data_IF_723572776872
#
_entry.id   IF_723572776872
#
_cell.length_a   1.000
_cell.length_b   1.000
_cell.length_c   1.000
_cell.angle_alpha   90.00
_cell.angle_beta   90.00
_cell.angle_gamma   90.00
#
_symmetry.space_group_name_H-M   'P 1'
#
loop_
_entity.id
_entity.type
_entity.pdbx_description
1 polymer ?
#
# COMPACT_ATOMS: atom_id res chain seq x y z
N UNK A 1 0.57 57.58 -3.78
CA UNK A 1 1.17 56.45 -4.21
C UNK A 1 1.26 55.34 -3.49
N UNK A 2 1.01 54.45 -3.71
CA UNK A 2 0.58 53.07 -3.34
C UNK A 2 1.41 52.06 -4.43
N UNK A 3 1.93 51.05 -3.53
CA UNK A 3 2.84 50.39 -4.51
C UNK A 3 2.04 48.96 -3.96
N UNK A 4 2.00 48.15 -5.37
CA UNK A 4 1.30 46.22 -5.13
C UNK A 4 2.03 45.72 -4.40
N UNK A 5 1.72 44.85 -3.42
CA UNK A 5 2.31 43.98 -2.86
C UNK A 5 2.28 42.98 -3.28
N UNK A 6 2.86 42.04 -4.06
CA UNK A 6 3.15 40.85 -4.62
C UNK A 6 2.58 39.50 -3.43
N UNK A 7 1.55 39.29 -4.34
CA UNK A 7 0.80 37.94 -3.33
C UNK A 7 1.47 36.71 -4.18
N UNK A 8 3.06 36.19 -3.39
CA UNK A 8 3.55 34.76 -3.93
C UNK A 8 2.62 34.04 -3.13
N UNK A 9 1.40 33.57 -4.02
CA UNK A 9 1.14 32.31 -3.69
C UNK A 9 1.51 31.07 -4.38
N UNK A 10 3.01 30.83 -3.57
CA UNK A 10 3.87 29.51 -2.91
C UNK A 10 2.48 28.11 -3.40
N UNK A 11 2.40 27.75 -4.48
CA UNK A 11 1.20 26.56 -4.05
C UNK A 11 1.99 25.27 -3.69
N UNK A 12 1.24 25.33 -2.45
CA UNK A 12 1.56 24.12 -1.42
C UNK A 12 1.16 22.85 -2.23
N UNK A 13 1.63 22.55 -3.32
CA UNK A 13 1.31 20.94 -3.68
C UNK A 13 2.35 19.78 -2.59
N UNK A 14 0.61 19.75 -1.81
CA UNK A 14 0.32 18.87 -0.63
C UNK A 14 0.71 17.29 -0.94
N UNK A 15 2.11 17.13 -1.82
CA UNK A 15 2.31 15.60 -2.23
C UNK A 15 3.08 15.07 -0.70
N UNK A 16 2.05 14.54 0.23
CA UNK A 16 2.36 13.63 0.82
C UNK A 16 4.17 13.31 1.75
N UNK A 17 4.17 13.71 2.58
CA UNK A 17 5.35 14.12 3.33
C UNK A 17 6.50 13.42 3.12
N UNK A 18 7.01 13.25 1.85
CA UNK A 18 7.80 12.41 1.55
C UNK A 18 8.53 13.36 0.13
N UNK A 19 9.65 13.89 0.67
CA UNK A 19 10.81 14.64 -0.41
C UNK A 19 11.41 13.58 -1.32
N UNK A 20 11.65 14.17 -2.34
CA UNK A 20 11.99 13.43 -3.36
C UNK A 20 13.35 12.31 -3.29
N UNK A 21 14.52 13.06 -1.67
CA UNK A 21 15.08 12.01 -1.58
C UNK A 21 14.97 11.03 -0.55
N UNK A 22 13.49 11.21 0.15
CA UNK A 22 12.88 10.10 0.45
C UNK A 22 12.40 8.82 -0.15
N UNK A 23 11.81 9.38 -1.52
CA UNK A 23 10.69 8.79 -2.92
C UNK A 23 12.24 8.06 -3.49
N UNK A 24 13.42 8.26 -3.61
CA UNK A 24 14.68 7.65 -4.42
C UNK A 24 15.46 6.50 -2.91
N UNK A 25 15.08 7.17 -1.50
CA UNK A 25 15.40 5.95 -0.73
C UNK A 25 14.81 4.67 -0.76
N UNK A 26 13.08 5.20 -0.63
CA UNK A 26 12.48 4.15 -0.99
C UNK A 26 12.32 2.86 -2.32
N UNK A 27 12.64 3.75 -3.38
CA UNK A 27 12.78 2.67 -4.69
C UNK A 27 14.18 2.23 -4.31
N UNK A 28 15.42 2.68 -3.89
CA UNK A 28 16.61 1.83 -3.73
C UNK A 28 16.67 0.62 -2.38
N UNK A 29 15.87 0.94 -1.51
CA UNK A 29 15.49 -0.09 -0.38
C UNK A 29 14.33 -1.00 -0.47
N UNK A 30 13.42 -0.59 -1.45
CA UNK A 30 12.36 -1.52 -2.48
C UNK A 30 12.84 -2.43 -3.40
N UNK A 31 13.87 -2.15 -4.12
CA UNK A 31 14.56 -2.66 -5.43
C UNK A 31 15.44 -3.92 -4.08
N UNK A 32 16.12 -3.86 -3.40
CA UNK A 32 16.39 -4.33 -2.81
C UNK A 32 15.58 -5.40 -1.73
N UNK A 33 14.86 -5.35 -1.62
CA UNK A 33 13.46 -6.02 -1.37
C UNK A 33 13.14 -6.28 -0.23
N UNK A 34 13.28 -4.89 0.63
CA UNK A 34 12.80 -4.17 1.68
C UNK A 34 11.38 -4.24 1.89
N UNK A 35 10.24 -4.84 3.12
CA UNK A 35 9.00 -4.24 3.45
C UNK A 35 9.19 -2.78 3.63
N UNK A 36 8.16 -2.52 3.31
CA UNK A 36 7.63 -0.76 3.43
C UNK A 36 7.39 -0.47 4.74
N UNK A 37 7.22 -1.08 5.80
CA UNK A 37 7.21 -1.19 7.53
C UNK A 37 8.61 -0.89 8.03
N UNK A 38 9.99 -1.84 6.91
CA UNK A 38 11.09 -1.50 7.02
C UNK A 38 11.93 -0.67 6.52
N UNK A 39 11.34 -0.13 5.14
CA UNK A 39 11.88 1.17 4.57
C UNK A 39 11.54 2.12 5.78
N UNK A 40 10.20 2.36 5.95
CA UNK A 40 9.64 3.07 6.47
C UNK A 40 10.12 3.93 8.45
N UNK A 41 10.71 2.89 8.79
CA UNK A 41 11.12 2.90 10.19
C UNK A 41 13.16 3.49 9.93
N UNK A 42 13.35 2.83 8.56
CA UNK A 42 14.91 2.93 8.09
C UNK A 42 14.85 4.36 7.95
N UNK A 43 13.78 5.10 7.25
CA UNK A 43 13.64 6.58 6.56
C UNK A 43 13.17 7.59 7.54
N UNK A 44 12.94 6.71 9.12
CA UNK A 44 12.14 7.83 9.98
C UNK A 44 10.35 8.56 9.10
N UNK A 45 10.12 8.03 8.53
CA UNK A 45 8.93 8.31 8.00
C UNK A 45 7.50 7.15 8.37
N UNK A 46 6.30 7.52 8.59
CA UNK A 46 5.02 6.86 8.55
C UNK A 46 4.63 5.70 7.35
N UNK A 47 4.64 4.82 7.93
CA UNK A 47 4.55 3.51 7.07
C UNK A 47 3.45 3.06 6.00
N UNK A 48 2.41 4.54 6.25
CA UNK A 48 1.16 4.46 5.30
C UNK A 48 1.51 5.23 4.36
N UNK A 49 2.54 6.28 4.26
CA UNK A 49 2.70 7.28 3.66
C UNK A 49 4.13 6.59 2.29
N UNK A 50 5.09 5.57 2.69
CA UNK A 50 5.97 5.02 2.33
C UNK A 50 5.10 4.23 1.25
N UNK A 51 4.07 2.73 2.08
CA UNK A 51 2.86 1.83 1.14
C UNK A 51 2.02 2.59 0.54
N UNK A 52 1.53 3.56 0.49
CA UNK A 52 1.09 4.41 -0.72
C UNK A 52 2.04 4.88 -1.83
N UNK A 53 3.20 5.48 -1.39
CA UNK A 53 3.95 5.45 -2.56
C UNK A 53 4.57 3.92 -3.40
N UNK A 54 4.73 3.08 -2.37
CA UNK A 54 5.19 1.84 -3.73
C UNK A 54 4.31 1.28 -4.20
N UNK A 55 2.77 1.26 -3.75
CA UNK A 55 1.70 1.02 -4.89
C UNK A 55 1.43 2.22 -5.90
N UNK A 56 1.77 3.42 -5.72
CA UNK A 56 1.96 4.06 -7.13
C UNK A 56 2.75 3.68 -7.82
N UNK A 57 4.30 4.17 -7.47
CA UNK A 57 5.41 4.00 -8.09
C UNK A 57 5.49 2.00 -8.80
N UNK A 58 4.54 1.60 -8.58
CA UNK A 58 4.27 -0.09 -8.62
C UNK A 58 5.80 -1.07 -8.29
N UNK A 59 6.44 -0.43 -7.03
CA UNK A 59 7.18 -1.31 -6.10
C UNK A 59 6.69 -2.71 -5.86
N UNK A 60 5.33 -3.06 -5.99
CA UNK A 60 4.61 -3.66 -4.81
C UNK A 60 3.54 -3.81 -5.61
N UNK A 61 3.72 -5.39 -6.40
CA UNK A 61 2.27 -6.35 -6.61
C UNK A 61 1.28 -6.63 -5.74
N UNK A 62 0.24 -6.53 -5.76
CA UNK A 62 -0.59 -6.96 -5.05
C UNK A 62 -0.35 -8.43 -4.48
N UNK A 63 -0.42 -8.11 -3.06
CA UNK A 63 -0.88 -9.35 -2.42
C UNK A 63 -1.74 -10.11 -2.66
N UNK A 64 -1.51 -11.96 -1.98
CA UNK A 64 -2.89 -12.79 -2.07
C UNK A 64 -4.47 -11.78 -1.55
N UNK A 65 -5.51 -12.16 -2.24
CA UNK A 65 -6.66 -11.75 -2.05
C UNK A 65 -7.22 -12.11 -0.66
N UNK A 66 -6.91 -11.30 0.37
CA UNK A 66 -7.71 -11.53 1.60
C UNK A 66 -9.30 -11.71 1.67
N UNK A 67 -9.45 -13.01 1.76
CA UNK A 67 -11.15 -13.17 2.04
C UNK A 67 -11.99 -12.26 3.10
N UNK A 68 -10.90 -11.70 3.92
CA UNK A 68 -11.76 -11.57 5.63
C UNK A 68 -12.04 -9.76 5.14
N UNK A 69 -13.01 -9.41 5.29
CA UNK A 69 -13.55 -8.08 5.46
C UNK A 69 -12.76 -7.13 6.25
N UNK A 70 -12.19 -6.32 6.01
CA UNK A 70 -12.05 -5.41 7.04
C UNK A 70 -12.66 -4.32 7.28
N UNK A 71 -12.81 -3.69 8.70
CA UNK A 71 -13.96 -2.27 9.43
C UNK A 71 -12.55 -1.76 9.60
N UNK A 72 -12.34 -0.48 8.71
CA UNK A 72 -11.72 0.62 9.03
C UNK A 72 -12.62 1.91 9.50
N UNK A 73 -11.89 3.06 10.51
CA UNK A 73 -13.26 3.86 10.96
C UNK A 73 -14.67 3.91 10.40
N UNK A 74 -15.03 2.43 11.04
CA UNK A 74 -16.76 2.32 10.63
C UNK A 74 -16.90 1.95 9.53
N UNK A 75 -16.11 1.93 8.60
CA UNK A 75 -16.49 2.25 7.26
C UNK A 75 -15.93 0.27 6.96
N UNK A 76 -16.88 -0.34 6.02
CA UNK A 76 -16.21 -1.72 5.45
C UNK A 76 -15.31 -1.45 4.07
N UNK A 77 -14.07 -1.62 4.56
CA UNK A 77 -13.16 -2.12 3.47
C UNK A 77 -13.28 -3.22 2.79
N UNK A 78 -13.74 -3.79 1.61
CA UNK A 78 -13.71 -5.05 0.80
C UNK A 78 -12.52 -4.92 0.22
N UNK A 79 -11.87 -6.20 0.11
CA UNK A 79 -10.85 -6.95 -0.69
C UNK A 79 -10.95 -6.50 -2.78
N UNK A 80 -10.40 -6.48 -3.08
CA UNK A 80 -10.10 -6.64 -4.67
C UNK A 80 -10.30 -8.27 -4.45
N UNK A 81 -11.22 -9.04 -5.17
CA UNK A 81 -11.27 -10.66 -6.08
C UNK A 81 -10.76 -10.54 -7.10
N UNK A 82 -10.32 -11.41 -7.52
CA UNK A 82 -9.89 -11.90 -9.27
C UNK A 82 -10.61 -11.08 -10.36
N UNK A 83 -11.82 -11.88 -9.97
CA UNK A 83 -13.02 -10.84 -10.80
C UNK A 83 -13.69 -9.70 -10.84
N UNK A 84 -13.30 -9.10 -10.00
CA UNK A 84 -13.04 -7.40 -9.71
C UNK A 84 -11.70 -7.18 -10.49
N UNK A 85 -10.79 -7.53 -9.92
CA UNK A 85 -9.43 -7.15 -11.22
C UNK A 85 -9.60 -7.62 -12.51
N UNK A 86 -9.96 -8.65 -12.69
CA UNK A 86 -10.15 -9.05 -14.37
C UNK A 86 -11.19 -8.26 -14.99
N UNK A 87 -11.94 -7.15 -14.18
CA UNK A 87 -13.36 -6.60 -15.08
C UNK A 87 -12.70 -5.25 -15.12
N UNK A 88 -11.98 -4.87 -13.88
CA UNK A 88 -11.10 -3.07 -14.28
C UNK A 88 -9.74 -3.46 -15.25
N UNK A 89 -9.19 -4.39 -15.26
CA UNK A 89 -8.84 -4.46 -16.64
C UNK A 89 -8.96 -4.90 -17.83
N UNK A 90 -10.15 -5.39 -18.27
CA UNK A 90 -10.79 -5.19 -19.04
C UNK A 90 -11.04 -4.17 -19.45
N UNK A 91 -11.57 -3.16 -18.75
CA UNK A 91 -12.59 -1.57 -18.85
C UNK A 91 -11.49 -0.82 -19.11
N UNK A 92 -10.35 -1.01 -18.68
CA UNK A 92 -8.91 -0.33 -18.79
C UNK A 92 -7.87 -0.51 -20.10
N UNK A 93 -8.40 -2.05 -20.71
CA UNK A 93 -8.22 -2.08 -21.93
C UNK A 93 -8.80 -1.59 -23.39
N UNK A 94 -10.29 -1.50 -22.65
CA UNK A 94 -11.04 -0.94 -23.61
C UNK A 94 -10.84 0.51 -23.40
N UNK A 95 -10.01 1.20 -23.04
CA UNK A 95 -9.99 2.79 -23.18
C UNK A 95 -10.62 3.34 -21.87
N UNK A 96 -11.72 3.02 -21.29
CA UNK A 96 -12.22 3.64 -19.98
C UNK A 96 -10.84 4.82 -18.88
N UNK A 97 -11.35 5.73 -18.43
CA UNK A 97 -10.56 6.51 -17.59
C UNK A 97 -10.96 5.84 -16.22
N UNK A 98 -10.45 6.32 -15.14
CA UNK A 98 -10.94 5.73 -13.84
C UNK A 98 -11.72 5.66 -12.84
N UNK A 99 -12.26 7.17 -13.47
CA UNK A 99 -13.56 7.42 -12.61
C UNK A 99 -14.44 6.63 -13.36
N UNK A 100 -14.54 6.31 -14.51
CA UNK A 100 -15.94 5.65 -15.18
C UNK A 100 -15.56 3.66 -14.75
N UNK A 101 -14.57 3.68 -14.79
CA UNK A 101 -14.06 2.16 -14.05
C UNK A 101 -14.61 2.35 -12.57
N UNK A 102 -14.26 3.34 -11.83
CA UNK A 102 -14.54 3.41 -10.66
C UNK A 102 -16.52 3.20 -10.58
N UNK A 103 -17.10 3.45 -10.96
CA UNK A 103 -18.79 3.59 -10.79
C UNK A 103 -19.16 2.55 -11.77
N UNK A 104 -18.23 2.26 -12.76
CA UNK A 104 -18.90 0.32 -12.97
C UNK A 104 -18.45 -0.36 -11.89
N UNK A 105 -17.32 -0.64 -11.67
CA UNK A 105 -17.07 -1.50 -10.72
C UNK A 105 -17.60 -1.43 -9.43
N UNK A 106 -18.14 -0.25 -8.74
CA UNK A 106 -19.30 -0.17 -7.74
C UNK A 106 -21.00 0.07 -8.04
N UNK A 107 -21.52 -0.52 -9.46
CA UNK A 107 -22.61 -0.77 -9.43
C UNK A 107 -22.13 -2.32 -10.04
N UNK A 108 -21.38 -2.97 -10.59
CA UNK A 108 -21.45 -4.33 -11.03
C UNK A 108 -20.82 -5.33 -9.38
N UNK A 109 -20.16 -4.95 -8.24
CA UNK A 109 -19.73 -5.77 -7.25
C UNK A 109 -20.67 -5.03 -5.92
N UNK A 110 -21.55 -3.74 -5.91
CA UNK A 110 -22.22 -3.59 -4.85
C UNK A 110 -21.41 -3.20 -4.16
N UNK A 111 -20.36 -2.44 -4.04
CA UNK A 111 -19.64 -1.44 -2.79
C UNK A 111 -18.92 -0.37 -3.38
N UNK A 112 -18.65 0.34 -2.97
CA UNK A 112 -18.47 1.63 -3.33
C UNK A 112 -16.58 1.40 -3.77
N UNK A 113 -16.43 2.13 -4.97
CA UNK A 113 -15.06 2.62 -5.15
C UNK A 113 -14.71 3.69 -5.48
N UNK A 114 -13.69 4.44 -5.11
CA UNK A 114 -13.30 5.76 -5.80
C UNK A 114 -12.08 5.52 -6.84
N UNK A 115 -11.95 6.47 -7.62
CA UNK A 115 -11.10 6.91 -8.72
C UNK A 115 -9.48 6.86 -7.81
N UNK A 116 -9.51 6.73 -7.27
CA UNK A 116 -7.85 6.59 -6.06
C UNK A 116 -7.80 5.02 -6.09
N UNK A 117 -8.56 4.42 -5.95
CA UNK A 117 -8.55 3.14 -5.74
C UNK A 117 -8.23 2.31 -6.46
N UNK A 118 -9.10 2.68 -7.29
CA UNK A 118 -8.79 2.20 -9.12
C UNK A 118 -7.84 2.60 -9.73
N UNK A 119 -6.97 4.12 -9.36
CA UNK A 119 -5.96 3.88 -10.33
C UNK A 119 -4.62 3.01 -9.45
N UNK A 120 -4.73 3.30 -8.28
CA UNK A 120 -3.98 2.38 -7.63
C UNK A 120 -3.41 0.90 -7.67
N UNK A 121 -4.89 0.36 -7.69
CA UNK A 121 -5.16 -1.44 -7.84
C UNK A 121 -4.48 -1.52 -9.70
N UNK A 122 -4.48 -0.73 -10.45
CA UNK A 122 -4.52 -0.61 -12.09
C UNK A 122 -3.21 -0.82 -11.86
N UNK A 123 -2.15 0.56 -11.08
CA UNK A 123 -0.83 0.66 -11.21
C UNK A 123 -0.01 -1.33 -10.65
N UNK A 124 -0.97 -1.66 -9.45
CA UNK A 124 -0.63 -2.97 -8.99
C UNK A 124 -0.32 -3.79 -9.63
N UNK A 125 -1.52 -3.80 -10.30
CA UNK A 125 -1.83 -5.11 -11.39
C UNK A 125 -0.73 -5.34 -12.89
N UNK A 126 -0.30 -3.68 -13.27
CA UNK A 126 0.59 -3.75 -14.25
C UNK A 126 2.18 -4.66 -13.79
N UNK A 127 2.32 -3.58 -12.38
CA UNK A 127 3.82 -4.22 -11.80
C UNK A 127 3.67 -5.57 -11.26
N UNK A 128 2.61 -6.20 -11.16
CA UNK A 128 2.58 -7.84 -11.21
C UNK A 128 2.51 -8.10 -12.56
N UNK A 129 2.50 -8.08 -13.54
CA UNK A 129 2.29 -8.60 -15.34
C UNK A 129 3.92 -7.97 -15.64
N UNK A 130 4.64 -7.41 -14.82
CA UNK A 130 5.99 -6.87 -15.47
C UNK A 130 6.83 -7.81 -14.51
N UNK A 131 6.29 -7.93 -13.26
CA UNK A 131 7.24 -9.22 -12.55
C UNK A 131 6.87 -10.36 -13.04
N UNK A 132 6.31 -10.77 -14.03
CA UNK A 132 5.88 -12.70 -13.93
C UNK A 132 4.98 -12.83 -12.94
N UNK A 133 4.25 -13.59 -13.82
CA UNK A 133 3.12 -14.60 -13.16
C UNK A 133 4.11 -15.68 -12.22
N UNK A 134 4.88 -15.40 -11.64
CA UNK A 134 5.87 -15.98 -10.14
C UNK A 134 4.70 -15.42 -8.98
N UNK A 135 4.49 -16.67 -8.39
CA UNK A 135 3.26 -15.99 -7.21
C UNK A 135 4.73 -15.59 -6.46
N UNK A 136 4.69 -14.33 -5.46
CA UNK A 136 5.80 -14.35 -4.75
C UNK A 136 5.63 -15.10 -3.74
N UNK A 137 6.68 -15.95 -3.61
CA UNK A 137 7.21 -16.87 -2.59
C UNK A 137 6.57 -16.79 -1.18
N UNK A 138 5.37 -17.40 -1.07
CA UNK A 138 4.59 -17.86 -0.08
C UNK A 138 5.52 -17.95 1.26
N UNK A 139 6.47 -16.84 1.74
CA UNK A 139 7.37 -17.19 2.36
C UNK A 139 6.48 -17.10 3.79
N UNK A 140 6.85 -18.08 4.50
CA UNK A 140 6.36 -18.92 5.59
C UNK A 140 6.86 -18.52 6.43
N UNK A 141 6.01 -17.51 7.12
CA UNK A 141 6.43 -16.95 8.38
C UNK A 141 7.14 -17.11 9.25
N UNK A 142 8.50 -16.93 9.44
CA UNK A 142 9.25 -17.85 10.60
C UNK A 142 8.79 -17.85 11.33
N UNK A 143 8.78 -19.38 11.60
CA UNK A 143 8.03 -19.68 12.74
C UNK A 143 8.88 -19.30 14.08
N UNK A 144 7.64 -18.42 14.76
CA UNK A 144 8.45 -18.04 15.93
C UNK A 144 8.71 -19.67 16.96
N UNK A 145 10.43 -19.50 16.92
CA UNK A 145 10.96 -20.70 17.60
C UNK A 145 10.69 -20.52 18.99
N UNK A 146 10.13 -21.97 19.32
CA UNK A 146 10.11 -22.04 20.59
C UNK A 146 11.51 -21.10 21.74
N UNK A 147 10.77 -20.26 22.67
CA UNK A 147 11.72 -19.81 23.39
C UNK A 147 11.58 -20.96 25.02
N UNK A 148 12.49 -21.88 24.43
CA UNK A 148 12.67 -22.85 25.81
C UNK A 148 13.25 -22.07 26.56
N UNK A 149 12.94 -22.26 27.80
CA UNK A 149 14.37 -22.54 29.07
C UNK A 149 14.76 -21.11 29.63
N UNK A 150 13.96 -20.81 30.40
CA UNK A 150 15.05 -19.70 31.60
C UNK A 150 13.55 -20.27 32.67
N UNK A 151 14.77 -20.63 33.68
CA UNK A 151 14.29 -21.46 34.78
C UNK A 151 13.77 -20.52 35.70
N UNK A 152 12.99 -21.13 36.51
CA UNK A 152 12.01 -20.88 37.87
C UNK A 152 13.35 -20.78 38.84
N UNK A 153 13.66 -20.10 39.49
CA UNK A 153 14.67 -19.99 40.90
C UNK A 153 13.68 -20.53 42.07
N UNK A 154 13.70 -20.96 42.74
CA UNK A 154 13.11 -21.43 43.98
C UNK A 154 13.24 -20.17 44.94
N UNK A 155 12.18 -19.51 45.86
CA UNK A 155 12.12 -18.39 46.48
C UNK A 155 12.57 -18.88 47.78
N UNK A 156 13.73 -19.23 48.50
CA UNK A 156 14.11 -19.27 50.13
C UNK A 156 13.66 -18.23 50.82
N UNK A 157 12.82 -18.93 51.72
CA UNK A 157 12.15 -17.68 52.70
C UNK A 157 12.97 -18.01 53.94
N UNK A 158 13.36 -16.82 54.35
CA UNK A 158 14.13 -16.14 55.54
C UNK A 158 13.60 -16.17 56.71
N UNK A 159 13.46 -17.06 57.98
CA UNK A 159 13.25 -17.11 59.02
C UNK A 159 12.73 -15.34 59.92
#
# INVERSE_FOLDING_TARGET
MNAPVPHTVAGVAVTSGLSDHDRDRIVEMAEAGLKSCTIAKAIGKHPSAVCSFMYVAGLQAPGPARTTVAIRNGKIVKPFGPDEDAFITRLRVDGLGTTRIAAAATERFGHPRTKRTIHQRLVMLAARDEMGDAPLPLRESPRSGQGEGAGRRPFEAAR
#
